data_IF_311440413205
#
_entry.id   IF_311440413205
#
_cell.length_a   1.000
_cell.length_b   1.000
_cell.length_c   1.000
_cell.angle_alpha   90.00
_cell.angle_beta   90.00
_cell.angle_gamma   90.00
#
_symmetry.space_group_name_H-M   'P 1'
#
loop_
_entity.id
_entity.type
_entity.pdbx_description
1 polymer ?
#
# COMPACT_ATOMS: atom_id res chain seq x y z
N UNK A 1 -15.69 -0.16 -6.55
CA UNK A 1 -14.58 -0.68 -5.83
C UNK A 1 -13.88 0.92 -5.24
N UNK A 2 -14.36 1.68 -4.33
CA UNK A 2 -13.79 2.34 -3.44
C UNK A 2 -12.72 2.27 -2.72
N UNK A 3 -11.23 2.50 -2.34
CA UNK A 3 -10.97 2.35 -1.62
C UNK A 3 -10.98 3.14 0.22
N UNK A 4 -11.44 2.57 0.86
CA UNK A 4 -11.72 3.34 1.97
C UNK A 4 -10.64 4.11 2.84
N UNK A 5 -10.84 5.47 3.18
CA UNK A 5 -10.08 6.27 3.68
C UNK A 5 -8.68 6.60 2.69
N UNK A 6 -8.82 6.78 1.31
CA UNK A 6 -7.97 6.85 0.38
C UNK A 6 -6.74 7.82 0.34
N UNK A 7 -7.43 9.43 1.42
CA UNK A 7 -6.78 10.21 1.55
C UNK A 7 -5.99 10.29 2.64
N UNK A 8 -5.69 9.08 3.21
CA UNK A 8 -5.13 8.47 4.76
C UNK A 8 -3.73 8.18 3.94
N UNK A 9 -2.59 8.39 4.92
CA UNK A 9 -1.05 8.46 4.48
C UNK A 9 -0.69 7.11 4.61
N UNK A 10 0.02 6.31 4.10
CA UNK A 10 0.83 4.56 4.21
C UNK A 10 1.72 4.74 5.41
N UNK A 11 2.11 5.99 5.90
CA UNK A 11 3.18 6.14 6.93
C UNK A 11 4.42 5.55 7.02
N UNK A 12 5.08 5.77 5.74
CA UNK A 12 6.50 5.48 5.38
C UNK A 12 6.61 6.91 4.90
N UNK A 13 6.63 7.91 5.86
CA UNK A 13 7.07 9.47 5.47
C UNK A 13 8.54 9.75 5.47
N UNK A 14 9.83 8.49 5.60
CA UNK A 14 10.85 8.94 5.31
C UNK A 14 11.77 8.51 7.35
N UNK A 15 11.97 9.66 7.70
CA UNK A 15 12.78 10.05 8.79
C UNK A 15 11.11 9.87 9.98
N UNK A 16 9.93 10.41 9.96
CA UNK A 16 8.83 9.53 10.75
C UNK A 16 8.85 8.01 10.86
N UNK A 17 9.02 7.25 9.87
CA UNK A 17 9.21 5.82 9.66
C UNK A 17 10.01 5.23 11.26
N UNK A 18 11.10 6.03 11.02
CA UNK A 18 12.10 5.49 11.88
C UNK A 18 12.05 5.67 13.21
N UNK A 19 11.68 7.25 13.31
CA UNK A 19 11.17 7.99 14.85
C UNK A 19 9.86 7.52 15.24
N UNK A 20 9.30 7.59 14.57
CA UNK A 20 7.69 6.59 15.06
C UNK A 20 7.35 5.43 14.41
N UNK A 21 8.09 4.16 14.65
CA UNK A 21 8.05 3.05 14.16
C UNK A 21 6.55 2.45 14.66
N UNK A 22 6.02 2.36 15.65
CA UNK A 22 4.49 1.99 16.48
C UNK A 22 3.53 2.70 15.78
N UNK A 23 3.59 4.11 15.08
CA UNK A 23 2.50 5.22 14.57
C UNK A 23 3.03 4.37 12.80
N UNK A 24 3.54 4.88 12.08
CA UNK A 24 3.83 3.89 10.68
C UNK A 24 3.17 2.84 10.59
N UNK A 25 3.57 2.20 11.49
CA UNK A 25 3.17 0.67 11.08
C UNK A 25 2.01 0.30 11.70
N UNK A 26 0.94 0.97 12.19
CA UNK A 26 -0.50 1.24 12.57
C UNK A 26 -0.74 2.08 11.15
N UNK A 27 -0.51 2.72 10.76
CA UNK A 27 -1.58 3.26 10.20
C UNK A 27 -0.71 2.37 8.48
N UNK A 28 0.21 1.80 8.30
CA UNK A 28 0.36 0.99 7.22
C UNK A 28 -0.74 -0.44 7.19
N UNK A 29 -0.89 -0.57 8.23
CA UNK A 29 -1.24 -2.07 8.97
C UNK A 29 -3.20 -1.25 8.54
N UNK A 30 -3.44 -0.18 8.74
CA UNK A 30 -5.16 0.47 8.58
C UNK A 30 -4.95 0.42 6.92
N UNK A 31 -3.98 1.02 6.18
CA UNK A 31 -4.13 0.81 5.01
C UNK A 31 -4.46 -0.32 4.32
N UNK A 32 -3.44 -1.41 4.32
CA UNK A 32 -4.04 -2.74 4.30
C UNK A 32 -5.09 -3.21 4.74
N UNK A 33 -5.89 -3.06 5.49
CA UNK A 33 -6.77 -3.52 5.98
C UNK A 33 -7.99 -2.89 4.68
N UNK A 34 -7.88 -1.14 4.78
CA UNK A 34 -8.47 -0.96 3.93
C UNK A 34 -8.77 -1.43 1.94
N UNK A 35 -7.48 -1.65 1.99
CA UNK A 35 -7.08 -2.34 0.62
C UNK A 35 -7.59 -3.79 0.23
N UNK A 36 -7.48 -4.94 1.11
CA UNK A 36 -8.67 -5.98 1.71
C UNK A 36 -9.87 -5.62 1.24
N UNK A 37 -10.47 -4.59 2.08
CA UNK A 37 -12.48 -4.19 2.36
C UNK A 37 -12.38 -3.65 0.87
N UNK A 38 -11.69 -3.21 -0.05
CA UNK A 38 -11.93 -3.08 -1.54
C UNK A 38 -12.40 -3.84 -2.09
N UNK A 39 -11.51 -5.28 -1.82
CA UNK A 39 -11.99 -6.03 -2.94
C UNK A 39 -11.09 -6.19 -4.60
N UNK A 40 -10.38 -5.48 -4.30
CA UNK A 40 -9.39 -4.91 -5.54
C UNK A 40 -8.33 -5.88 -5.77
N UNK A 41 -8.18 -6.75 -6.98
CA UNK A 41 -7.00 -7.30 -7.22
C UNK A 41 -5.60 -7.06 -7.90
N UNK A 42 -5.59 -5.61 -7.86
CA UNK A 42 -4.16 -5.00 -8.12
C UNK A 42 -4.20 -3.16 -7.31
N UNK A 43 -3.50 -3.17 -6.47
CA UNK A 43 -3.66 -1.83 -6.20
C UNK A 43 -2.27 -1.09 -6.70
N UNK A 44 -2.64 0.06 -7.30
CA UNK A 44 -1.96 0.89 -7.97
C UNK A 44 -1.01 1.70 -6.92
N UNK A 45 0.02 2.56 -7.07
CA UNK A 45 0.53 4.05 -6.43
C UNK A 45 1.42 4.77 -7.56
N UNK A 46 1.83 5.79 -7.73
CA UNK A 46 2.53 6.72 -8.03
C UNK A 46 4.05 6.71 -7.27
N UNK A 47 3.78 6.10 -6.24
CA UNK A 47 5.23 6.18 -5.14
C UNK A 47 5.60 5.13 -4.60
N UNK A 48 6.70 4.90 -4.85
CA UNK A 48 7.26 3.56 -4.79
C UNK A 48 7.36 3.23 -3.76
N UNK A 49 7.69 4.23 -2.57
CA UNK A 49 8.44 4.42 -0.89
C UNK A 49 6.61 3.87 -0.31
N UNK A 50 5.08 4.35 -0.89
CA UNK A 50 4.37 3.87 -0.33
C UNK A 50 4.20 2.31 -0.60
N UNK A 51 4.55 2.10 -1.80
CA UNK A 51 4.36 0.69 -2.47
C UNK A 51 5.14 -0.56 -1.67
N UNK A 52 6.29 0.14 -1.51
CA UNK A 52 7.40 -0.31 -0.34
C UNK A 52 6.46 -1.25 0.50
N UNK A 53 6.20 0.23 1.42
CA UNK A 53 5.64 0.26 2.78
C UNK A 53 4.40 -1.02 2.66
N UNK A 54 3.67 -0.62 2.03
CA UNK A 54 2.40 -1.25 1.90
C UNK A 54 2.69 -2.76 1.39
N UNK A 55 3.40 -3.07 0.31
CA UNK A 55 3.41 -4.01 -0.35
C UNK A 55 4.32 -4.88 0.70
N UNK A 56 5.49 -4.38 1.29
CA UNK A 56 5.95 -4.78 2.43
C UNK A 56 5.16 -5.72 3.40
N UNK A 57 4.00 -4.99 4.05
CA UNK A 57 3.18 -5.66 4.70
C UNK A 57 2.25 -6.28 4.55
N UNK A 58 1.52 -6.14 3.23
CA UNK A 58 0.75 -7.62 2.51
C UNK A 58 0.99 -8.80 2.47
N UNK A 59 2.81 -8.66 2.13
CA UNK A 59 3.51 -9.99 2.19
C UNK A 59 3.56 -10.84 2.93
N UNK A 60 3.17 -9.95 4.40
CA UNK A 60 3.32 -11.10 5.70
C UNK A 60 1.87 -11.63 5.74
N UNK A 61 0.84 -10.62 5.30
CA UNK A 61 -0.65 -11.15 5.09
C UNK A 61 -1.10 -11.99 4.01
N UNK A 62 -1.34 -13.08 4.78
CA UNK A 62 -2.17 -14.34 3.27
C UNK A 62 -3.04 -13.98 2.92
N UNK A 63 -4.36 -13.25 3.42
CA UNK A 63 -5.05 -12.47 2.98
C UNK A 63 -4.58 -11.61 2.17
N UNK A 64 -3.78 -10.58 1.91
CA UNK A 64 -3.43 -9.70 1.11
C UNK A 64 -2.90 -10.47 0.21
N UNK A 65 -1.46 -11.49 0.61
CA UNK A 65 -0.73 -12.09 -1.05
C UNK A 65 -1.20 -11.72 -1.69
N UNK A 66 -2.55 -12.26 -2.46
CA UNK A 66 -3.04 -12.17 -3.69
C UNK A 66 -2.96 -10.99 -4.19
N UNK A 67 -2.81 -9.89 -3.97
CA UNK A 67 -3.24 -8.62 -4.34
C UNK A 67 -2.05 -7.85 -4.82
N UNK A 68 -1.65 -7.90 -6.37
CA UNK A 68 -0.78 -7.42 -7.00
C UNK A 68 -0.93 -5.98 -6.13
N UNK A 69 0.56 -5.76 -6.50
CA UNK A 69 1.11 -3.99 -5.98
C UNK A 69 2.25 -4.10 -7.16
N UNK A 70 1.44 -2.74 -7.90
CA UNK A 70 2.24 -2.03 -9.14
C UNK A 70 2.25 -0.70 -8.87
N UNK A 71 3.80 -0.39 -9.91
CA UNK A 71 3.89 1.35 -10.04
C UNK A 71 2.85 1.67 -11.27
N UNK A 72 2.16 2.99 -11.10
CA UNK A 72 1.43 3.54 -12.18
C UNK A 72 2.07 3.15 -13.52
N UNK A 73 3.20 3.53 -13.26
CA UNK A 73 4.72 3.34 -14.91
C UNK A 73 4.69 1.67 -15.38
N UNK A 74 4.21 0.76 -14.40
CA UNK A 74 4.71 -0.72 -15.03
C UNK A 74 2.94 -1.09 -16.27
N UNK A 75 1.60 -0.03 -15.55
CA UNK A 75 0.14 -0.12 -16.20
C UNK A 75 0.75 0.47 -17.62
N UNK A 76 1.05 2.22 -17.22
CA UNK A 76 0.99 2.89 -18.45
C UNK A 76 1.83 2.17 -19.81
N UNK A 77 3.37 1.60 -19.36
CA UNK A 77 3.68 1.39 -20.20
C UNK A 77 3.57 -0.29 -20.93
N UNK A 78 2.60 -0.73 -20.23
CA UNK A 78 2.27 -2.70 -20.51
C UNK A 78 1.05 -2.43 -21.94
N UNK A 79 0.99 -0.83 -22.52
CA UNK A 79 0.39 -0.65 -23.90
C UNK A 79 1.08 -0.24 -24.82
N UNK A 80 2.49 -0.43 -24.83
CA UNK A 80 3.52 -0.24 -26.33
C UNK A 80 3.57 -1.87 -26.69
#
# INVERSE_FOLDING_TARGET
CPLPDMEECCGFGGTFSVKMPGTSLAMGQTKVENVLASGADVLVSPDSSCLMHIGGMMSRNEAARRIQVKHIAEILVADE
#
